data_IF_214930759853
#
_entry.id   IF_214930759853
#
_cell.length_a   1.000
_cell.length_b   1.000
_cell.length_c   1.000
_cell.angle_alpha   90.00
_cell.angle_beta   90.00
_cell.angle_gamma   90.00
#
_symmetry.space_group_name_H-M   'P 1'
#
loop_
_entity.id
_entity.type
_entity.pdbx_description
1 polymer ?
#
# COMPACT_ATOMS: atom_id res chain seq x y z
N UNK A 1 19.95 19.51 -6.33
CA UNK A 1 21.49 19.43 -5.39
C UNK A 1 22.17 19.74 -6.91
N UNK A 2 22.09 19.75 -7.99
CA UNK A 2 22.86 20.20 -9.22
C UNK A 2 22.52 21.78 -9.91
N UNK A 3 21.44 21.88 -9.33
CA UNK A 3 21.33 23.34 -9.22
C UNK A 3 22.01 24.07 -8.69
N UNK A 4 22.83 23.79 -7.19
CA UNK A 4 24.04 24.90 -6.88
C UNK A 4 25.47 24.48 -7.14
N UNK A 5 25.72 24.02 -8.51
CA UNK A 5 26.74 23.51 -8.94
C UNK A 5 26.93 24.44 -10.25
N UNK A 6 28.49 24.65 -10.30
CA UNK A 6 28.93 25.50 -11.63
C UNK A 6 28.67 24.63 -12.52
N UNK A 7 28.31 24.63 -13.65
CA UNK A 7 28.06 24.09 -14.93
C UNK A 7 29.06 23.41 -15.96
N UNK A 8 30.23 24.05 -15.28
CA UNK A 8 31.67 23.72 -15.91
C UNK A 8 32.19 22.51 -14.99
N UNK A 9 31.82 22.41 -13.97
CA UNK A 9 32.34 21.40 -13.24
C UNK A 9 32.15 20.15 -13.64
N UNK A 10 33.39 19.23 -14.00
CA UNK A 10 33.18 18.02 -14.28
C UNK A 10 32.90 17.11 -13.51
N UNK A 11 31.84 16.84 -14.24
CA UNK A 11 30.65 15.55 -13.37
C UNK A 11 31.49 14.36 -14.63
N UNK A 12 30.12 13.13 -13.30
CA UNK A 12 30.51 11.55 -13.62
C UNK A 12 29.25 10.24 -12.85
N UNK A 13 29.07 9.93 -13.65
CA UNK A 13 27.94 9.47 -13.48
C UNK A 13 28.42 7.81 -13.61
N UNK A 14 27.39 6.77 -12.12
CA UNK A 14 27.92 5.17 -12.43
C UNK A 14 27.44 4.85 -12.67
N UNK A 15 27.65 3.85 -13.66
CA UNK A 15 27.39 2.67 -15.12
C UNK A 15 27.82 1.59 -14.77
N UNK A 16 27.11 0.41 -13.94
CA UNK A 16 27.46 -0.67 -13.38
C UNK A 16 29.23 -0.67 -12.88
N UNK A 17 29.21 -0.22 -11.90
CA UNK A 17 30.66 0.03 -11.03
C UNK A 17 31.59 1.03 -12.00
N UNK A 18 31.48 1.55 -12.95
CA UNK A 18 32.12 2.10 -13.78
C UNK A 18 31.74 3.54 -13.73
N UNK A 19 32.93 4.78 -13.23
CA UNK A 19 32.51 6.42 -13.77
C UNK A 19 32.44 6.26 -15.36
N UNK A 20 31.63 6.88 -15.23
CA UNK A 20 31.84 7.70 -16.87
C UNK A 20 31.70 9.08 -16.82
N UNK A 21 31.86 9.60 -17.55
CA UNK A 21 32.23 11.78 -17.63
C UNK A 21 30.78 11.63 -18.25
N UNK A 22 30.24 12.82 -17.70
CA UNK A 22 29.06 13.66 -18.19
C UNK A 22 28.59 15.22 -17.75
N UNK A 23 28.04 15.74 -18.54
CA UNK A 23 27.98 17.42 -18.43
C UNK A 23 26.97 17.77 -17.73
N UNK A 24 26.82 19.09 -17.37
CA UNK A 24 25.47 19.28 -16.44
C UNK A 24 23.95 18.65 -17.36
N UNK A 25 23.56 19.29 -18.02
CA UNK A 25 22.69 19.28 -18.90
C UNK A 25 22.38 18.07 -18.80
N UNK A 26 22.76 16.57 -19.55
CA UNK A 26 22.78 15.70 -19.48
C UNK A 26 22.36 14.98 -18.10
N UNK A 27 23.47 15.54 -17.06
CA UNK A 27 23.14 14.91 -15.87
C UNK A 27 21.78 15.48 -15.16
N UNK A 28 21.44 16.50 -15.20
CA UNK A 28 19.85 17.22 -15.03
C UNK A 28 19.00 16.63 -15.85
N UNK A 29 18.81 16.32 -16.59
CA UNK A 29 17.79 15.31 -17.57
C UNK A 29 17.57 14.13 -17.18
N UNK A 30 18.71 13.27 -17.31
CA UNK A 30 18.73 11.79 -16.14
C UNK A 30 18.79 11.68 -15.17
N UNK A 31 18.81 12.61 -14.17
CA UNK A 31 18.09 13.31 -12.73
C UNK A 31 16.71 13.27 -13.21
N UNK A 32 15.97 14.40 -13.92
CA UNK A 32 14.24 14.17 -14.14
C UNK A 32 14.07 13.11 -14.55
N UNK A 33 13.81 12.66 -15.80
CA UNK A 33 13.84 11.21 -15.68
C UNK A 33 13.49 9.79 -14.58
N UNK A 34 14.53 9.88 -14.35
CA UNK A 34 14.66 8.86 -12.78
C UNK A 34 13.41 9.54 -11.93
N UNK A 35 13.40 10.57 -11.76
CA UNK A 35 12.01 11.30 -10.40
C UNK A 35 11.04 10.61 -10.89
N UNK A 36 10.80 11.27 -12.16
CA UNK A 36 9.48 11.10 -12.97
C UNK A 36 9.14 9.29 -13.00
N UNK A 37 10.26 8.60 -13.60
CA UNK A 37 10.45 7.32 -13.06
C UNK A 37 9.76 6.54 -11.52
N UNK A 38 10.40 7.09 -10.79
CA UNK A 38 10.42 6.66 -9.47
C UNK A 38 9.56 7.46 -8.59
N UNK A 39 8.33 8.62 -9.08
CA UNK A 39 7.17 9.00 -8.84
C UNK A 39 6.48 7.98 -9.05
N UNK A 40 6.46 7.60 -10.91
CA UNK A 40 4.90 6.26 -11.03
C UNK A 40 5.69 5.14 -10.73
N UNK A 41 6.44 4.64 -10.05
CA UNK A 41 6.88 3.37 -8.69
C UNK A 41 6.15 3.56 -7.59
N UNK A 42 6.32 5.13 -7.10
CA UNK A 42 5.61 5.21 -6.11
C UNK A 42 4.23 5.00 -5.84
N UNK A 43 3.91 5.99 -7.25
CA UNK A 43 1.70 5.51 -7.25
C UNK A 43 1.66 4.09 -7.27
N UNK A 44 2.49 3.57 -8.36
CA UNK A 44 1.87 1.51 -7.92
C UNK A 44 2.03 0.69 -6.94
N UNK A 45 2.78 1.67 -6.22
CA UNK A 45 3.50 1.30 -5.07
C UNK A 45 1.99 1.33 -4.12
N UNK A 46 1.90 2.50 -4.20
CA UNK A 46 0.51 3.08 -3.39
C UNK A 46 -0.59 2.12 -3.81
N UNK A 47 -0.81 1.84 -4.77
CA UNK A 47 -2.09 1.23 -5.58
C UNK A 47 -1.70 -0.60 -5.10
N UNK A 48 -0.86 -1.23 -5.32
CA UNK A 48 -0.67 -2.20 -4.59
C UNK A 48 -0.56 -2.20 -3.34
N UNK A 49 -0.60 -1.59 -1.88
CA UNK A 49 -0.60 -1.16 -1.07
C UNK A 49 -2.07 -1.32 -0.88
N UNK A 50 -2.80 -0.43 -1.46
CA UNK A 50 -3.97 -0.30 -0.77
C UNK A 50 -5.28 -1.66 -1.27
N UNK A 51 -4.54 -2.06 -1.97
CA UNK A 51 -5.23 -3.49 -2.69
C UNK A 51 -4.63 -4.91 -1.65
N UNK A 52 -3.81 -4.54 -1.09
CA UNK A 52 -3.33 -5.55 -0.04
C UNK A 52 -4.20 -5.57 1.21
N UNK A 53 -4.25 -3.98 1.65
CA UNK A 53 -5.10 -3.44 2.73
C UNK A 53 -6.39 -4.11 2.35
N UNK A 54 -6.94 -4.12 1.45
CA UNK A 54 -8.56 -4.08 1.45
C UNK A 54 -8.57 -5.67 0.80
N UNK A 55 -7.63 -6.56 1.00
CA UNK A 55 -7.62 -8.47 0.62
C UNK A 55 -7.67 -8.38 2.21
N UNK A 56 -6.77 -8.09 3.00
CA UNK A 56 -6.82 -8.24 4.36
C UNK A 56 -8.15 -8.11 4.87
N UNK A 57 -8.16 -6.71 4.83
CA UNK A 57 -9.79 -6.48 5.62
C UNK A 57 -10.98 -8.06 5.05
N UNK A 58 -11.13 -8.19 3.87
CA UNK A 58 -11.99 -8.75 3.35
C UNK A 58 -11.87 -10.23 4.06
N UNK A 59 -10.35 -10.79 4.27
CA UNK A 59 -9.90 -12.17 4.71
C UNK A 59 -10.69 -12.05 6.15
N UNK A 60 -10.01 -10.96 6.90
CA UNK A 60 -10.79 -10.99 8.15
C UNK A 60 -12.05 -10.53 8.30
N UNK A 61 -13.10 -10.23 7.73
CA UNK A 61 -14.32 -10.23 8.12
C UNK A 61 -14.67 -11.85 7.52
N UNK A 62 -14.27 -12.15 6.40
CA UNK A 62 -14.56 -14.00 5.89
C UNK A 62 -13.95 -14.78 6.99
N UNK A 63 -12.98 -14.62 7.77
CA UNK A 63 -12.55 -15.35 8.61
C UNK A 63 -13.83 -14.89 10.15
N UNK A 64 -14.17 -14.03 10.51
CA UNK A 64 -15.05 -13.39 11.17
C UNK A 64 -16.28 -14.39 11.28
N UNK A 65 -16.81 -14.41 9.59
CA UNK A 65 -18.19 -14.74 9.29
C UNK A 65 -18.42 -16.18 9.27
N UNK A 66 -17.32 -16.94 9.28
CA UNK A 66 -16.82 -18.36 9.53
C UNK A 66 -16.90 -18.75 10.84
N UNK A 67 -16.56 -18.01 11.43
CA UNK A 67 -16.35 -18.35 13.32
C UNK A 67 -17.74 -17.41 14.00
N UNK A 68 -18.75 -16.64 13.61
CA UNK A 68 -19.59 -16.01 14.37
C UNK A 68 -20.35 -17.18 13.45
N UNK A 69 -20.43 -17.91 12.53
CA UNK A 69 -21.78 -19.06 11.98
C UNK A 69 -21.37 -20.54 12.82
N UNK A 70 -20.03 -20.23 13.13
CA UNK A 70 -19.44 -21.61 14.26
C UNK A 70 -19.89 -21.73 15.08
N UNK A 71 -20.72 -20.03 15.89
CA UNK A 71 -21.04 -20.02 17.89
C UNK A 71 -22.24 -19.65 17.62
N UNK A 72 -23.12 -19.65 16.16
CA UNK A 72 -24.57 -19.02 16.20
C UNK A 72 -25.40 -20.39 16.60
N UNK A 73 -25.02 -21.47 16.40
CA UNK A 73 -26.25 -22.95 16.05
C UNK A 73 -26.14 -24.10 17.10
N UNK A 74 -25.64 -23.50 18.08
CA UNK A 74 -25.62 -24.65 19.37
C UNK A 74 -26.42 -24.67 20.65
N UNK A 75 -27.24 -23.68 20.58
CA UNK A 75 -28.17 -23.01 21.91
C UNK A 75 -29.66 -22.78 21.66
N UNK A 76 -30.35 -24.02 21.67
CA UNK A 76 -31.41 -24.06 22.09
C UNK A 76 -32.29 -23.73 21.17
N UNK A 77 -33.04 -24.60 19.87
CA UNK A 77 -34.56 -25.04 19.26
C UNK A 77 -35.57 -25.06 20.54
N UNK A 78 -36.31 -24.33 20.62
CA UNK A 78 -37.87 -24.86 21.30
C UNK A 78 -38.33 -24.91 22.69
N UNK A 79 -38.76 -23.95 23.55
CA UNK A 79 -39.57 -23.63 24.42
C UNK A 79 -40.69 -23.19 24.07
N UNK A 80 -42.23 -23.50 23.93
CA UNK A 80 -43.58 -22.87 24.30
C UNK A 80 -43.68 -21.88 25.29
N UNK A 81 -43.82 -20.85 24.73
CA UNK A 81 -44.47 -19.91 25.56
C UNK A 81 -45.76 -19.95 27.05
N UNK A 82 -45.87 -19.68 28.12
CA UNK A 82 -47.23 -18.89 28.22
C UNK A 82 -46.52 -17.90 28.81
N UNK A 83 -46.93 -16.28 28.92
CA UNK A 83 -48.00 -15.25 28.81
C UNK A 83 -47.94 -14.13 29.50
N UNK A 84 -49.08 -12.89 28.89
CA UNK A 84 -48.67 -11.73 28.92
C UNK A 84 -48.99 -11.49 30.82
N UNK A 85 -47.89 -11.17 31.91
CA UNK A 85 -48.30 -11.12 33.35
C UNK A 85 -47.80 -10.02 33.32
N UNK A 86 -48.40 -8.96 34.20
CA UNK A 86 -48.58 -7.74 35.36
C UNK A 86 -47.40 -8.00 36.21
N UNK A 87 -46.68 -6.34 36.61
CA UNK A 87 -46.42 -6.31 37.92
C UNK A 87 -46.04 -4.45 37.29
N UNK A 88 -47.34 -4.24 38.55
CA UNK A 88 -46.99 -2.48 38.59
C UNK A 88 -45.44 -1.81 39.36
#
# INVERSE_FOLDING_TARGET
ELENIDEETTMYREVGGLLVRTDYEAASENLQEKVESLELRVENLDRQENRVREKFESLQEELQDMLGGAGGAGGMPGGPGPGPGAGD
#
